data_IF_727877041945
#
_entry.id   IF_727877041945
#
_cell.length_a   1.000
_cell.length_b   1.000
_cell.length_c   1.000
_cell.angle_alpha   90.00
_cell.angle_beta   90.00
_cell.angle_gamma   90.00
#
_symmetry.space_group_name_H-M   'P 1'
#
loop_
_entity.id
_entity.type
_entity.pdbx_description
1 polymer ?
#
# COMPACT_ATOMS: atom_id res chain seq x y z
N UNK A 1 18.72 -24.99 8.60
CA UNK A 1 17.65 -24.89 9.41
C UNK A 1 16.56 -24.53 9.10
N UNK A 2 17.05 -22.86 8.37
CA UNK A 2 15.89 -22.16 7.72
C UNK A 2 15.70 -22.55 6.05
N UNK A 3 16.90 -23.07 5.47
CA UNK A 3 16.71 -23.49 4.09
C UNK A 3 15.78 -24.21 3.88
N UNK A 4 15.58 -25.24 5.00
CA UNK A 4 14.68 -25.93 5.00
C UNK A 4 13.36 -25.96 5.36
N UNK A 5 13.29 -25.15 6.23
CA UNK A 5 11.87 -24.58 6.73
C UNK A 5 11.14 -23.43 5.30
N UNK A 6 12.34 -22.95 5.08
CA UNK A 6 11.12 -22.34 3.87
C UNK A 6 10.99 -22.71 3.05
N UNK A 7 11.48 -24.29 2.53
CA UNK A 7 11.18 -24.99 1.40
C UNK A 7 10.00 -26.06 1.34
N UNK A 8 9.97 -26.21 3.03
CA UNK A 8 9.06 -26.95 3.78
C UNK A 8 7.42 -26.29 3.65
N UNK A 9 7.83 -25.14 4.15
CA UNK A 9 6.84 -23.67 4.27
C UNK A 9 6.30 -23.37 2.84
N UNK A 10 7.09 -22.97 1.43
CA UNK A 10 6.49 -23.05 0.38
C UNK A 10 6.00 -24.26 -0.09
N UNK A 11 6.46 -25.75 0.12
CA UNK A 11 5.73 -26.60 -0.46
C UNK A 11 3.97 -27.01 0.12
N UNK A 12 3.92 -26.65 1.58
CA UNK A 12 2.94 -26.81 2.51
C UNK A 12 1.57 -25.75 1.87
N UNK A 13 2.18 -24.71 1.80
CA UNK A 13 1.42 -23.25 0.76
C UNK A 13 0.64 -23.84 -0.44
N UNK A 14 1.99 -24.13 -1.33
CA UNK A 14 0.81 -24.77 -2.74
C UNK A 14 0.39 -26.11 -2.56
N UNK A 15 0.68 -26.95 -1.54
CA UNK A 15 -0.62 -27.75 -1.35
C UNK A 15 -1.94 -27.55 -1.03
N UNK A 16 -1.53 -26.55 0.16
CA UNK A 16 -2.95 -25.28 0.90
C UNK A 16 -3.41 -25.13 -0.43
N UNK A 17 -2.93 -24.31 -1.42
CA UNK A 17 -3.56 -23.54 -2.39
C UNK A 17 -4.00 -24.47 -3.51
N UNK A 18 -3.22 -25.49 -3.63
CA UNK A 18 -3.46 -26.33 -4.92
C UNK A 18 -5.25 -27.07 -4.11
N UNK A 19 -5.40 -27.96 -3.09
CA UNK A 19 -6.44 -28.34 -2.19
C UNK A 19 -7.29 -27.38 -2.35
N UNK A 20 -7.38 -26.10 -1.83
CA UNK A 20 -8.05 -25.11 -1.82
C UNK A 20 -8.64 -24.42 -2.76
N UNK A 21 -7.80 -24.46 -4.24
CA UNK A 21 -8.92 -24.29 -5.44
C UNK A 21 -9.46 -25.29 -6.40
N UNK A 22 -8.74 -26.35 -5.90
CA UNK A 22 -9.78 -27.76 -6.35
C UNK A 22 -11.05 -27.96 -5.56
N UNK A 23 -11.49 -27.33 -4.39
CA UNK A 23 -12.49 -27.23 -3.96
C UNK A 23 -13.35 -26.06 -3.95
N UNK A 24 -12.69 -24.71 -4.45
CA UNK A 24 -13.45 -23.83 -4.95
C UNK A 24 -14.81 -24.08 -5.78
N UNK A 25 -15.07 -24.82 -7.04
CA UNK A 25 -16.04 -24.94 -7.77
C UNK A 25 -16.96 -25.64 -6.85
N UNK A 26 -16.76 -27.01 -5.91
CA UNK A 26 -17.65 -27.45 -5.29
C UNK A 26 -17.96 -26.42 -3.96
N UNK A 27 -17.18 -24.88 -3.72
CA UNK A 27 -18.11 -24.08 -2.86
C UNK A 27 -18.88 -23.47 -3.81
N UNK A 28 -18.53 -23.06 -5.06
CA UNK A 28 -19.74 -22.68 -5.82
C UNK A 28 -20.89 -22.55 -6.25
N UNK A 29 -20.67 -24.68 -6.25
CA UNK A 29 -22.06 -25.18 -6.54
C UNK A 29 -22.71 -24.94 -5.25
N UNK A 30 -21.96 -25.21 -4.10
CA UNK A 30 -23.14 -25.75 -2.88
C UNK A 30 -23.85 -24.43 -2.48
N UNK A 31 -23.00 -23.07 -2.86
CA UNK A 31 -24.16 -21.40 -2.68
C UNK A 31 -24.70 -21.63 -3.83
N UNK A 32 -24.41 -22.15 -5.30
CA UNK A 32 -26.18 -21.80 -5.97
C UNK A 32 -26.87 -22.88 -5.42
N UNK A 33 -26.91 -24.00 -4.91
CA UNK A 33 -27.74 -25.18 -4.71
C UNK A 33 -28.14 -24.77 -2.60
N UNK A 34 -27.64 -24.24 -2.11
CA UNK A 34 -27.68 -23.42 -1.12
C UNK A 34 -28.14 -21.69 -0.91
N UNK A 35 -28.33 -21.29 -1.43
CA UNK A 35 -28.15 -19.59 -1.47
C UNK A 35 -28.28 -19.51 0.12
N UNK A 36 -26.96 -18.94 0.84
CA UNK A 36 -27.35 -18.44 2.22
C UNK A 36 -28.16 -17.11 1.99
N UNK A 37 -29.11 -16.59 2.75
CA UNK A 37 -29.56 -14.95 2.98
C UNK A 37 -28.75 -14.43 3.00
N UNK A 38 -27.59 -13.93 2.17
CA UNK A 38 -26.18 -13.09 2.74
C UNK A 38 -27.39 -11.34 2.82
N UNK A 39 -27.52 -11.10 4.26
CA UNK A 39 -28.45 -9.90 3.87
C UNK A 39 -27.80 -9.03 3.41
N UNK A 40 -28.49 -8.11 2.21
CA UNK A 40 -27.82 -7.31 1.13
C UNK A 40 -27.20 -6.23 1.43
N UNK A 41 -27.16 -6.45 3.12
CA UNK A 41 -25.71 -5.08 3.37
C UNK A 41 -24.54 -5.46 3.69
N UNK A 42 -24.43 -7.09 3.16
CA UNK A 42 -22.81 -7.75 3.02
C UNK A 42 -21.98 -7.33 1.95
N UNK A 43 -23.34 -7.21 0.64
CA UNK A 43 -22.83 -6.67 -0.49
C UNK A 43 -22.48 -5.50 -0.66
N UNK A 44 -22.97 -4.44 -0.22
CA UNK A 44 -22.94 -3.03 -0.66
C UNK A 44 -21.75 -2.61 0.15
N UNK A 45 -21.11 -2.90 0.94
CA UNK A 45 -19.77 -2.55 1.48
C UNK A 45 -18.28 -3.23 0.68
N UNK A 46 -18.46 -3.58 -0.23
CA UNK A 46 -17.23 -4.07 -0.79
C UNK A 46 -17.51 -3.93 -2.51
N UNK A 47 -16.60 -2.67 -2.93
CA UNK A 47 -16.74 -2.71 -4.50
C UNK A 47 -15.30 -3.51 -5.07
N UNK A 48 -15.73 -4.27 -6.04
CA UNK A 48 -14.27 -5.14 -6.96
C UNK A 48 -13.47 -3.58 -7.69
N UNK A 49 -12.01 -3.39 -8.15
CA UNK A 49 -11.14 -3.10 -8.74
C UNK A 49 -10.64 -4.08 -9.92
N UNK A 50 -10.56 -4.30 -11.08
CA UNK A 50 -9.20 -4.82 -11.77
C UNK A 50 -8.88 -3.88 -12.61
N UNK A 51 -7.52 -3.81 -12.20
CA UNK A 51 -6.97 -2.83 -12.85
C UNK A 51 -5.34 -3.52 -13.09
N UNK A 52 -4.09 -2.54 -13.13
CA UNK A 52 -2.62 -2.81 -13.91
C UNK A 52 -1.69 -2.04 -13.01
N UNK A 53 -0.80 -2.73 -12.41
CA UNK A 53 0.28 -2.11 -12.07
C UNK A 53 1.48 -1.72 -13.06
N UNK A 54 1.98 -0.52 -13.11
CA UNK A 54 3.11 -0.48 -13.95
C UNK A 54 4.41 0.08 -13.50
N UNK A 55 5.52 -0.92 -13.31
CA UNK A 55 6.64 -0.46 -12.77
C UNK A 55 7.45 0.13 -14.10
N UNK A 56 8.62 1.24 -13.41
CA UNK A 56 9.32 1.47 -14.64
C UNK A 56 10.38 1.99 -13.72
N UNK A 57 11.68 1.49 -14.11
CA UNK A 57 13.43 2.17 -13.67
C UNK A 57 13.92 2.52 -15.02
N UNK A 58 14.55 3.81 -14.42
CA UNK A 58 15.14 4.41 -15.20
C UNK A 58 16.65 3.81 -15.53
N UNK A 59 17.10 3.99 -14.43
CA UNK A 59 18.52 3.68 -13.76
C UNK A 59 19.25 3.21 -12.64
N UNK A 60 20.51 2.64 -12.34
CA UNK A 60 21.37 2.65 -13.78
C UNK A 60 21.20 1.49 -14.86
N UNK A 61 20.42 0.45 -15.14
CA UNK A 61 19.86 -0.10 -15.78
C UNK A 61 18.13 0.03 -15.98
N UNK A 62 17.83 0.24 -17.34
CA UNK A 62 16.42 0.57 -17.58
C UNK A 62 15.88 -0.47 -17.43
N UNK A 63 14.88 -0.86 -16.86
CA UNK A 63 13.86 -2.15 -16.69
C UNK A 63 12.12 -1.52 -16.47
N UNK A 64 11.06 -1.95 -17.17
CA UNK A 64 10.02 -1.46 -16.97
C UNK A 64 9.04 -2.62 -17.55
N UNK A 65 7.91 -3.13 -16.71
CA UNK A 65 6.73 -4.00 -16.73
C UNK A 65 5.56 -3.69 -16.38
N UNK A 66 4.43 -3.81 -16.67
CA UNK A 66 3.18 -4.24 -16.40
C UNK A 66 2.38 -5.44 -16.07
N UNK A 67 1.62 -5.79 -15.19
CA UNK A 67 1.13 -6.91 -14.60
C UNK A 67 -0.18 -6.13 -13.93
N UNK A 68 -1.55 -7.44 -14.50
CA UNK A 68 -2.22 -7.19 -14.29
C UNK A 68 -3.08 -7.52 -12.76
N UNK A 69 -3.89 -6.56 -11.68
CA UNK A 69 -4.06 -6.73 -10.32
C UNK A 69 -5.48 -6.89 -10.18
N UNK A 70 -6.49 -6.89 -9.32
CA UNK A 70 -7.97 -7.30 -8.33
C UNK A 70 -7.57 -6.63 -7.26
N UNK A 71 -8.31 -5.66 -6.72
CA UNK A 71 -7.94 -5.39 -5.64
C UNK A 71 -9.63 -5.14 -5.00
N UNK A 72 -10.18 -5.16 -3.79
CA UNK A 72 -10.88 -5.28 -2.99
C UNK A 72 -11.13 -3.37 -2.28
N UNK A 73 -12.13 -2.86 -2.74
CA UNK A 73 -12.27 -1.80 -2.04
C UNK A 73 -13.40 -1.95 -1.10
N UNK A 74 -12.84 -1.43 0.40
CA UNK A 74 -13.86 -2.12 1.54
C UNK A 74 -14.19 -1.06 2.67
N UNK A 75 -15.48 -0.82 2.54
CA UNK A 75 -16.29 0.17 3.08
C UNK A 75 -16.01 -0.34 4.65
N UNK A 76 -15.04 0.15 5.47
CA UNK A 76 -14.72 -0.57 7.29
C UNK A 76 -15.38 -0.29 8.10
N UNK A 77 -16.40 0.87 7.59
CA UNK A 77 -17.49 1.26 8.41
C UNK A 77 -18.78 0.63 8.53
N UNK A 78 -19.21 -0.05 7.30
CA UNK A 78 -20.29 -0.92 6.99
C UNK A 78 -19.87 -2.59 6.65
N UNK A 79 -18.58 -2.62 7.45
CA UNK A 79 -18.43 -4.55 7.10
C UNK A 79 -18.37 -5.37 8.68
N UNK A 80 -19.15 -6.31 8.57
CA UNK A 80 -19.28 -6.68 10.23
C UNK A 80 -17.42 -6.88 10.64
N UNK A 81 -16.82 -7.59 9.88
CA UNK A 81 -15.96 -7.48 11.17
C UNK A 81 -14.42 -6.61 9.69
N UNK A 82 -13.25 -6.07 10.42
CA UNK A 82 -12.21 -5.41 9.61
C UNK A 82 -11.93 -6.64 9.22
N UNK A 83 -11.14 -6.82 7.89
CA UNK A 83 -10.17 -7.71 7.20
C UNK A 83 -8.90 -8.02 8.24
N UNK A 84 -8.49 -9.55 9.01
CA UNK A 84 -7.58 -9.67 9.35
C UNK A 84 -6.51 -8.74 9.28
N UNK A 85 -5.56 -8.27 10.52
CA UNK A 85 -4.16 -7.60 10.38
C UNK A 85 -4.12 -6.17 9.54
N UNK A 86 -5.62 -5.84 9.42
CA UNK A 86 -5.46 -4.84 9.36
C UNK A 86 -6.09 -3.77 9.96
N UNK A 87 -5.94 -2.45 10.07
CA UNK A 87 -7.30 -1.45 10.96
C UNK A 87 -8.13 -1.62 10.84
N UNK A 88 -8.70 -1.30 12.18
CA UNK A 88 -9.95 -1.08 12.72
C UNK A 88 -10.43 0.30 12.03
N UNK A 89 -11.64 0.95 11.21
CA UNK A 89 -12.36 2.37 11.15
C UNK A 89 -11.73 3.15 12.37
N UNK A 90 -11.86 2.70 13.51
CA UNK A 90 -11.63 3.75 14.43
C UNK A 90 -10.36 4.00 14.81
N UNK A 91 -9.14 2.96 14.41
CA UNK A 91 -8.09 2.78 14.58
C UNK A 91 -7.54 3.83 13.72
N UNK A 92 -7.93 3.83 12.34
CA UNK A 92 -7.68 4.36 11.19
C UNK A 92 -7.93 6.34 11.35
N UNK A 93 -9.40 6.72 11.73
CA UNK A 93 -9.52 7.76 11.84
C UNK A 93 -9.02 8.28 13.31
N UNK A 94 -8.50 7.89 14.00
CA UNK A 94 -7.74 8.45 15.45
C UNK A 94 -6.49 8.72 14.65
N UNK A 95 -6.10 8.44 14.06
CA UNK A 95 -4.57 7.87 13.43
C UNK A 95 -4.66 8.88 12.47
N UNK A 96 -5.49 9.16 11.37
CA UNK A 96 -5.47 10.45 10.37
C UNK A 96 -6.24 11.47 10.77
N UNK A 97 -6.62 11.34 11.86
CA UNK A 97 -7.60 12.93 12.88
C UNK A 97 -8.80 13.17 11.84
N UNK A 98 -9.51 12.00 11.55
CA UNK A 98 -10.62 12.77 10.73
C UNK A 98 -11.67 12.08 11.45
N UNK A 99 -12.98 12.26 10.80
CA UNK A 99 -14.30 11.98 11.17
C UNK A 99 -15.45 11.26 10.74
N UNK A 100 -15.09 11.03 9.35
CA UNK A 100 -16.09 10.38 8.07
C UNK A 100 -15.67 8.89 8.12
N UNK A 101 -16.09 8.50 7.15
CA UNK A 101 -15.81 7.01 6.70
C UNK A 101 -14.70 6.54 6.32
N UNK A 102 -14.16 5.35 6.80
CA UNK A 102 -12.92 4.74 6.63
C UNK A 102 -13.35 3.51 5.06
N UNK A 103 -12.35 4.05 4.39
CA UNK A 103 -12.44 2.52 3.25
C UNK A 103 -10.83 2.01 3.30
N UNK A 104 -10.57 0.77 2.57
CA UNK A 104 -9.90 0.42 2.65
C UNK A 104 -9.78 -0.55 1.05
N UNK A 105 -8.21 -0.04 0.40
CA UNK A 105 -8.43 -0.70 -0.51
C UNK A 105 -6.96 -1.90 -0.52
N UNK A 106 -6.91 -2.81 -0.72
CA UNK A 106 -6.49 -4.13 -0.23
C UNK A 106 -6.36 -4.94 -1.30
N UNK A 107 -5.60 -6.39 -1.60
CA UNK A 107 -6.08 -7.34 -2.27
C UNK A 107 -6.20 -8.52 -0.75
N UNK A 108 -7.31 -8.88 -0.58
CA UNK A 108 -7.31 -10.48 -0.12
C UNK A 108 -6.69 -11.66 -0.41
N UNK A 109 -6.32 -11.70 0.82
CA UNK A 109 -5.82 -13.61 1.07
C UNK A 109 -6.83 -14.39 -0.25
N UNK A 110 -6.09 -15.14 -0.74
CA UNK A 110 -6.57 -16.67 -1.78
C UNK A 110 -5.84 -17.52 -1.68
N UNK A 111 -6.99 -18.50 -1.89
CA UNK A 111 -6.44 -20.20 -1.14
C UNK A 111 -5.56 -20.53 -1.02
N UNK A 112 -5.48 -19.61 0.77
CA UNK A 112 -4.88 -19.84 1.46
C UNK A 112 -3.20 -19.38 1.47
N UNK A 113 -3.06 -18.42 0.41
CA UNK A 113 -2.31 -17.56 0.41
C UNK A 113 -2.68 -16.18 0.69
N UNK A 114 -1.42 -15.11 1.31
CA UNK A 114 -1.42 -13.35 1.33
C UNK A 114 -0.21 -13.03 0.47
N UNK A 115 -0.26 -11.98 -0.48
CA UNK A 115 0.81 -11.32 -0.86
C UNK A 115 0.31 -10.11 -1.33
N UNK A 116 0.50 -8.84 -0.47
CA UNK A 116 0.26 -7.21 -0.85
C UNK A 116 0.82 -6.78 -0.41
N UNK A 117 1.72 -6.09 -1.61
CA UNK A 117 2.61 -4.76 -1.10
C UNK A 117 2.16 -3.99 -0.89
N UNK A 118 0.80 -3.17 -0.91
CA UNK A 118 0.59 -1.82 -0.22
C UNK A 118 -1.16 -2.05 -0.44
N UNK A 119 -1.31 -1.68 0.64
CA UNK A 119 -2.73 -1.34 1.11
C UNK A 119 -3.00 -0.02 1.50
N UNK A 120 -3.84 0.56 1.64
CA UNK A 120 -4.48 2.03 1.23
C UNK A 120 -5.89 1.81 2.13
N UNK A 121 -5.68 3.20 3.22
CA UNK A 121 -6.79 3.71 3.51
C UNK A 121 -6.58 4.88 3.07
N UNK A 122 -8.47 5.20 2.99
CA UNK A 122 -8.83 6.63 2.56
C UNK A 122 -9.81 7.02 3.82
N UNK A 123 -9.05 8.29 4.64
CA UNK A 123 -10.31 8.75 5.73
C UNK A 123 -10.40 9.66 4.89
N UNK A 124 -11.67 9.84 5.51
CA UNK A 124 -12.46 11.20 4.64
C UNK A 124 -12.97 11.72 6.23
N UNK A 125 -13.32 13.54 6.26
CA UNK A 125 -14.16 13.62 6.91
C UNK A 125 -15.26 14.33 6.34
N UNK A 126 -16.41 14.30 7.21
CA UNK A 126 -17.78 14.43 7.19
C UNK A 126 -17.95 16.17 7.75
N UNK A 127 -18.82 17.05 7.02
CA UNK A 127 -19.15 18.19 7.16
C UNK A 127 -20.31 18.65 6.66
N UNK A 128 -21.65 18.43 7.94
CA UNK A 128 -22.89 18.44 7.39
C UNK A 128 -23.48 17.58 5.92
N UNK A 129 -23.60 17.59 4.85
CA UNK A 129 -23.31 16.48 3.81
C UNK A 129 -22.72 16.49 3.05
N UNK A 130 -21.52 16.73 3.07
CA UNK A 130 -20.06 17.11 2.48
C UNK A 130 -18.92 15.81 2.81
N UNK A 131 -18.88 14.59 2.50
CA UNK A 131 -18.04 13.67 2.66
C UNK A 131 -16.78 14.20 1.50
N UNK A 132 -15.28 14.26 2.17
CA UNK A 132 -13.98 15.00 2.03
C UNK A 132 -12.94 14.37 2.25
N UNK A 133 -12.42 13.95 0.97
CA UNK A 133 -10.97 12.84 1.41
C UNK A 133 -9.87 14.07 1.82
N UNK A 134 -9.39 13.32 3.09
CA UNK A 134 -8.41 14.53 3.96
C UNK A 134 -6.74 13.79 3.84
N UNK A 135 -7.25 12.91 4.42
CA UNK A 135 -6.10 11.84 4.42
C UNK A 135 -6.15 10.47 4.01
N UNK A 136 -4.58 9.96 3.53
CA UNK A 136 -4.62 8.83 3.33
C UNK A 136 -3.54 7.65 4.08
N UNK A 137 -3.53 6.42 4.67
CA UNK A 137 -2.79 5.75 5.39
C UNK A 137 -2.28 4.42 4.11
N UNK A 138 -0.53 4.60 3.72
CA UNK A 138 -0.25 3.74 3.34
C UNK A 138 0.20 2.62 3.95
N UNK A 139 0.19 1.42 3.69
CA UNK A 139 0.28 0.30 4.38
C UNK A 139 1.59 -0.68 3.10
N UNK A 140 2.45 -0.27 3.66
CA UNK A 140 3.83 -1.24 2.86
C UNK A 140 4.25 -2.40 3.19
N UNK A 141 4.31 -3.74 2.71
CA UNK A 141 4.57 -4.62 3.03
C UNK A 141 5.83 -4.88 2.62
N UNK A 142 6.98 -5.44 3.14
CA UNK A 142 7.96 -5.69 2.66
C UNK A 142 8.35 -7.49 1.87
N UNK A 143 8.66 -7.62 0.75
CA UNK A 143 8.56 -8.97 0.42
C UNK A 143 10.06 -8.95 -0.04
N UNK A 144 10.84 -9.76 0.32
CA UNK A 144 10.45 -10.86 1.03
C UNK A 144 10.77 -10.75 2.54
N UNK A 145 11.42 -9.44 3.22
CA UNK A 145 12.09 -9.34 4.57
C UNK A 145 10.48 -9.89 5.90
N UNK A 146 9.76 -9.16 5.39
CA UNK A 146 8.74 -9.65 6.40
C UNK A 146 8.35 -8.29 7.49
N UNK A 147 8.58 -7.27 6.80
CA UNK A 147 8.59 -6.24 7.54
C UNK A 147 7.00 -5.39 7.18
N UNK A 148 6.47 -4.43 7.82
CA UNK A 148 5.46 -3.64 7.52
C UNK A 148 5.42 -2.50 7.91
N UNK A 149 5.25 -1.28 7.15
CA UNK A 149 5.00 0.11 7.67
C UNK A 149 3.80 0.59 7.21
N UNK A 150 2.97 1.44 8.05
CA UNK A 150 1.92 2.41 7.91
C UNK A 150 2.36 3.79 8.37
N UNK A 151 2.02 4.70 7.13
CA UNK A 151 2.61 5.77 7.70
C UNK A 151 1.36 6.88 6.06
N UNK A 152 1.05 8.04 7.76
CA UNK A 152 -0.19 8.64 6.77
C UNK A 152 0.87 9.69 5.48
N UNK A 153 0.17 9.78 4.52
CA UNK A 153 0.24 10.58 3.25
C UNK A 153 -1.32 11.89 3.37
N UNK A 154 -0.88 12.73 2.05
CA UNK A 154 -1.68 13.28 1.40
C UNK A 154 -1.86 13.05 -0.05
N UNK A 155 -3.47 12.77 -0.05
CA UNK A 155 -3.60 11.83 -1.62
C UNK A 155 -3.20 12.68 -2.76
N UNK A 156 -3.66 14.17 -2.58
CA UNK A 156 -3.34 14.97 -3.71
C UNK A 156 -1.53 15.04 -4.23
N UNK A 157 -0.48 14.95 -3.00
CA UNK A 157 0.69 14.71 -3.24
C UNK A 157 1.56 14.87 -1.69
N UNK A 158 2.54 14.05 -1.92
CA UNK A 158 3.22 13.91 -0.49
C UNK A 158 4.63 13.11 -0.14
N UNK A 159 5.11 14.03 0.11
CA UNK A 159 7.02 13.46 -0.44
C UNK A 159 7.47 12.83 0.78
N UNK A 160 7.46 11.60 1.02
CA UNK A 160 8.16 10.69 2.70
C UNK A 160 9.65 9.73 1.98
N UNK A 161 10.73 10.40 3.03
CA UNK A 161 11.26 9.38 3.23
C UNK A 161 11.22 7.81 2.93
N UNK A 162 12.02 7.29 2.43
CA UNK A 162 11.61 5.83 1.57
C UNK A 162 11.60 5.37 3.23
N UNK A 163 10.71 4.65 3.93
CA UNK A 163 10.58 4.16 5.07
C UNK A 163 11.69 2.68 5.32
N UNK A 164 11.39 1.54 3.97
CA UNK A 164 11.37 0.19 3.60
C UNK A 164 12.36 0.33 2.90
N UNK A 165 12.99 -1.33 3.45
CA UNK A 165 13.94 -1.13 1.64
C UNK A 165 13.25 -2.43 1.00
N UNK A 166 12.39 -2.17 0.28
CA UNK A 166 11.16 -3.23 -1.00
C UNK A 166 12.09 -3.59 -1.63
N UNK A 167 12.71 -3.49 -1.97
CA UNK A 167 13.66 -3.96 -3.26
C UNK A 167 15.11 -4.22 -2.80
N UNK A 168 15.71 -5.35 -3.39
CA UNK A 168 17.47 -5.32 -3.19
C UNK A 168 18.10 -5.09 -3.97
N UNK A 169 17.57 -4.15 -5.00
CA UNK A 169 18.21 -3.13 -6.01
C UNK A 169 17.75 -2.23 -6.23
N UNK A 170 17.54 -1.99 -4.31
CA UNK A 170 17.14 -0.23 -4.62
C UNK A 170 17.28 0.13 -3.00
N UNK A 171 18.02 1.06 -2.34
CA UNK A 171 18.35 1.70 -1.31
C UNK A 171 17.51 2.11 -0.60
N UNK A 172 17.48 2.59 0.48
CA UNK A 172 16.67 3.26 1.58
C UNK A 172 17.00 4.67 0.93
N UNK A 173 18.04 5.52 0.29
CA UNK A 173 18.20 6.96 0.65
C UNK A 173 17.37 7.58 -0.28
N UNK A 174 16.16 7.10 -1.04
CA UNK A 174 15.40 7.81 -1.70
C UNK A 174 14.48 8.59 -1.33
N UNK A 175 13.41 9.27 -1.44
CA UNK A 175 11.94 9.61 -1.20
C UNK A 175 11.20 9.41 -1.83
N UNK A 176 10.05 8.89 -1.07
CA UNK A 176 8.65 8.55 -2.00
C UNK A 176 7.70 9.52 -2.10
N UNK A 177 7.42 10.55 -3.65
CA UNK A 177 6.47 11.03 -4.26
C UNK A 177 5.30 9.96 -4.66
N UNK A 178 4.22 10.31 -3.52
CA UNK A 178 3.04 9.18 -3.27
C UNK A 178 1.63 10.30 -3.94
N UNK A 179 1.00 9.82 -4.34
CA UNK A 179 -0.69 10.34 -4.60
C UNK A 179 -1.60 9.67 -5.20
N UNK A 180 -2.50 9.99 -4.48
CA UNK A 180 -3.90 8.81 -5.26
C UNK A 180 -4.95 9.63 -5.52
N UNK A 181 -5.79 9.21 -6.57
CA UNK A 181 -6.88 9.84 -6.29
C UNK A 181 -8.35 9.81 -5.57
N UNK A 182 -9.24 10.06 -5.27
CA UNK A 182 -10.29 9.84 -4.73
C UNK A 182 -10.94 8.81 -5.24
N UNK A 183 -11.16 7.10 -4.79
CA UNK A 183 -11.71 6.18 -5.60
C UNK A 183 -13.62 6.79 -6.12
N UNK A 184 -13.03 6.30 -7.47
CA UNK A 184 -14.40 6.53 -7.94
C UNK A 184 -14.88 5.38 -8.84
N UNK A 185 -15.12 5.54 -10.47
CA UNK A 185 -15.23 4.54 -11.25
C UNK A 185 -13.91 4.42 -11.93
N UNK A 186 -12.65 4.99 -11.11
CA UNK A 186 -11.20 5.34 -11.72
C UNK A 186 -10.59 5.35 -10.56
N UNK A 187 -9.45 4.42 -10.00
CA UNK A 187 -8.79 4.76 -9.50
C UNK A 187 -7.14 4.48 -9.59
N UNK A 188 -6.42 5.93 -9.55
CA UNK A 188 -4.94 5.54 -9.77
C UNK A 188 -4.14 6.21 -8.50
N UNK A 189 -2.89 5.29 -8.48
CA UNK A 189 -2.32 5.27 -7.74
C UNK A 189 -0.78 5.76 -7.95
N UNK A 190 -0.17 6.75 -7.96
CA UNK A 190 1.06 6.87 -8.62
C UNK A 190 2.26 7.26 -7.59
N UNK A 191 3.43 6.48 -7.17
CA UNK A 191 4.60 6.34 -6.60
C UNK A 191 5.31 6.55 -7.49
N UNK A 192 6.39 7.49 -7.41
CA UNK A 192 7.90 7.63 -8.05
C UNK A 192 8.84 7.65 -6.54
N UNK A 193 9.84 7.57 -6.82
CA UNK A 193 11.23 7.82 -6.18
C UNK A 193 12.40 8.42 -6.99
N UNK A 194 13.02 9.84 -6.09
CA UNK A 194 13.35 10.56 -6.08
C UNK A 194 14.84 10.19 -5.47
N UNK A 195 15.73 10.21 -6.14
CA UNK A 195 17.05 9.11 -5.54
C UNK A 195 18.22 10.67 -5.89
N UNK A 196 18.87 11.08 -4.14
CA UNK A 196 19.91 11.82 -4.36
C UNK A 196 21.02 12.14 -5.52
N UNK A 197 21.43 10.45 -5.97
CA UNK A 197 22.42 10.53 -6.40
C UNK A 197 21.99 10.27 -8.23
N UNK A 198 20.59 9.88 -8.65
CA UNK A 198 19.82 9.12 -9.74
C UNK A 198 19.01 9.99 -10.22
N UNK A 199 18.71 10.74 -9.52
CA UNK A 199 17.47 11.89 -10.16
C UNK A 199 15.91 11.12 -9.54
N UNK A 200 14.92 11.09 -10.40
CA UNK A 200 13.51 10.22 -10.88
C UNK A 200 13.98 9.41 -11.33
N UNK A 201 14.38 8.07 -10.41
CA UNK A 201 15.27 6.55 -11.29
C UNK A 201 14.10 5.76 -11.48
N UNK A 202 12.92 5.89 -10.24
CA UNK A 202 12.04 4.52 -10.43
C UNK A 202 10.52 5.33 -10.18
N UNK A 203 9.43 4.83 -10.72
CA UNK A 203 7.93 5.21 -10.88
C UNK A 203 7.25 3.78 -10.80
N UNK A 204 6.08 3.63 -10.07
CA UNK A 204 5.17 2.76 -9.88
C UNK A 204 3.79 3.39 -9.85
N UNK A 205 2.88 2.85 -10.91
CA UNK A 205 1.63 3.33 -11.54
C UNK A 205 0.52 2.18 -10.93
N UNK A 206 -0.11 2.30 -10.38
CA UNK A 206 -1.70 1.49 -10.66
C UNK A 206 -2.64 2.24 -11.27
N UNK A 207 -3.59 1.42 -12.04
CA UNK A 207 -4.08 2.37 -12.48
C UNK A 207 -5.29 0.95 -12.59
N UNK A 208 -6.45 1.12 -12.19
CA UNK A 208 -7.76 0.47 -11.99
C UNK A 208 -9.18 0.98 -12.04
N UNK A 209 -9.87 0.52 -12.76
CA UNK A 209 -12.06 0.48 -12.43
C UNK A 209 -12.39 -0.40 -12.04
N UNK A 210 -13.03 0.30 -11.36
CA UNK A 210 -14.69 -0.11 -10.72
C UNK A 210 -15.26 -1.63 -11.68
N UNK A 211 -15.05 -2.67 -11.26
CA UNK A 211 -16.34 -3.24 -12.03
C UNK A 211 -17.69 -2.98 -11.72
N UNK A 212 -18.53 -2.68 -12.54
CA UNK A 212 -19.94 -2.80 -12.35
C UNK A 212 -20.10 -4.30 -11.58
N UNK A 213 -20.76 -4.22 -10.68
CA UNK A 213 -21.13 -4.99 -9.70
C UNK A 213 -22.57 -5.87 -10.51
N UNK A 214 -22.23 -6.63 -11.27
CA UNK A 214 -23.18 -7.55 -11.58
C UNK A 214 -22.66 -9.33 -10.90
N UNK A 215 -23.10 -10.34 -9.69
CA UNK A 215 -22.84 -10.86 -9.83
C UNK A 215 -21.38 -12.01 -9.24
N UNK A 216 -20.52 -11.48 -9.54
CA UNK A 216 -19.38 -12.13 -9.39
C UNK A 216 -18.65 -12.41 -8.54
N UNK A 217 -18.91 -13.67 -8.26
CA UNK A 217 -18.04 -14.81 -6.64
C UNK A 217 -16.93 -13.90 -6.41
N UNK A 218 -16.31 -13.12 -5.10
CA UNK A 218 -15.05 -12.54 -5.04
C UNK A 218 -14.29 -13.77 -4.56
N UNK A 219 -14.69 -15.07 -4.52
CA UNK A 219 -13.39 -16.03 -4.88
C UNK A 219 -12.97 -16.13 -6.09
N UNK A 220 -13.94 -16.26 -7.02
CA UNK A 220 -13.65 -16.35 -8.50
C UNK A 220 -12.45 -15.10 -8.35
N UNK A 221 -13.29 -14.06 -8.68
CA UNK A 221 -12.69 -12.97 -8.87
C UNK A 221 -11.06 -12.78 -8.47
N UNK A 222 -10.55 -13.35 -7.19
CA UNK A 222 -9.07 -12.85 -6.29
C UNK A 222 -8.85 -14.13 -6.29
N UNK A 223 -9.24 -15.37 -7.27
CA UNK A 223 -8.26 -16.47 -7.62
C UNK A 223 -6.99 -16.41 -7.96
N UNK A 224 -5.65 -16.98 -7.01
CA UNK A 224 -4.91 -17.17 -7.46
C UNK A 224 -3.78 -15.71 -7.77
N UNK A 225 -5.07 -14.55 -7.04
CA UNK A 225 -4.30 -13.24 -7.32
C UNK A 225 -3.31 -12.47 -6.39
N UNK A 226 -2.86 -13.18 -5.10
CA UNK A 226 -1.39 -13.14 -4.27
C UNK A 226 -0.18 -13.94 -4.78
N UNK A 227 -1.03 -15.00 -5.35
CA UNK A 227 0.50 -16.23 -6.20
C UNK A 227 0.97 -15.33 -7.47
N UNK A 228 0.17 -14.90 -8.17
CA UNK A 228 0.26 -13.84 -9.28
C UNK A 228 1.06 -12.27 -9.38
N UNK A 229 0.73 -12.05 -7.95
CA UNK A 229 1.50 -11.14 -7.55
C UNK A 229 3.15 -11.45 -7.13
N UNK A 230 3.26 -12.47 -6.37
CA UNK A 230 4.61 -12.66 -5.86
C UNK A 230 5.11 -13.44 -6.98
N UNK A 231 4.75 -13.90 -7.67
CA UNK A 231 5.44 -14.33 -8.87
C UNK A 231 5.90 -13.01 -9.42
N UNK A 232 5.55 -12.60 -10.23
CA UNK A 232 5.67 -11.07 -10.89
C UNK A 232 6.81 -10.09 -10.28
N UNK A 233 6.81 -10.21 -8.74
CA UNK A 233 7.57 -9.79 -7.79
C UNK A 233 8.95 -10.38 -7.79
N UNK A 234 8.96 -11.89 -7.35
CA UNK A 234 10.07 -12.21 -8.00
C UNK A 234 10.65 -12.58 -9.08
N UNK A 235 9.78 -12.89 -10.11
CA UNK A 235 10.38 -12.94 -11.51
C UNK A 235 11.32 -11.78 -11.82
N UNK A 236 10.78 -10.01 -11.53
CA UNK A 236 11.26 -9.31 -12.14
C UNK A 236 12.60 -8.99 -11.10
N UNK A 237 12.59 -9.60 -9.90
CA UNK A 237 13.49 -9.62 -9.09
C UNK A 237 14.94 -10.00 -9.98
N UNK A 238 14.45 -11.70 -10.27
CA UNK A 238 15.39 -12.72 -11.24
C UNK A 238 15.88 -11.82 -12.16
N UNK A 239 14.98 -11.11 -13.09
CA UNK A 239 15.62 -10.07 -14.34
C UNK A 239 16.55 -9.19 -14.26
N UNK A 240 16.34 -8.70 -12.95
CA UNK A 240 17.58 -7.32 -12.80
C UNK A 240 18.64 -7.86 -11.77
N UNK A 241 18.73 -9.01 -11.76
CA UNK A 241 19.44 -10.01 -11.13
C UNK A 241 20.57 -10.30 -12.69
N UNK A 242 19.67 -10.76 -12.97
CA UNK A 242 20.36 -11.26 -14.82
C UNK A 242 20.89 -9.95 -15.49
N UNK A 243 20.32 -9.11 -15.43
CA UNK A 243 20.70 -7.45 -15.78
C UNK A 243 22.02 -6.98 -15.05
N UNK A 244 22.38 -8.13 -13.89
CA UNK A 244 23.87 -7.23 -13.44
C UNK A 244 23.47 -6.30 -12.59
N UNK A 245 22.14 -5.89 -11.88
CA UNK A 245 22.04 -4.66 -11.62
C UNK A 245 22.51 -4.94 -9.50
N UNK A 246 22.99 -4.51 -9.22
CA UNK A 246 23.88 -4.42 -8.37
C UNK A 246 22.71 -4.83 -6.93
N UNK A 247 23.21 -5.93 -6.06
CA UNK A 247 22.39 -6.40 -5.31
C UNK A 247 22.64 -5.83 -3.99
N UNK A 248 21.99 -5.07 -3.08
CA UNK A 248 21.64 -4.29 -1.92
C UNK A 248 21.37 -5.29 -1.34
N UNK A 249 22.47 -5.52 0.29
CA UNK A 249 22.01 -6.51 1.28
C UNK A 249 21.00 -5.42 2.06
N UNK A 250 20.00 -5.97 2.75
CA UNK A 250 18.96 -5.66 3.61
C UNK A 250 19.60 -4.66 4.86
N UNK A 251 19.15 -3.45 5.24
CA UNK A 251 19.74 -2.63 6.08
C UNK A 251 19.71 -3.20 7.26
N UNK A 252 19.10 -4.38 7.34
CA UNK A 252 18.69 -4.77 9.23
C UNK A 252 19.97 -5.99 9.99
N UNK A 253 20.99 -5.94 8.40
CA UNK A 253 22.26 -6.90 8.79
C UNK A 253 23.30 -5.82 8.94
N UNK A 254 23.05 -4.93 8.88
CA UNK A 254 24.72 -3.76 9.00
C UNK A 254 23.83 -2.46 9.42
N UNK A 255 23.07 -2.14 9.73
CA UNK A 255 22.83 -0.74 10.07
C UNK A 255 21.64 -0.86 11.24
N UNK A 256 21.65 -1.48 12.59
CA UNK A 256 19.86 -1.61 13.10
C UNK A 256 19.19 -0.14 13.38
N UNK A 257 19.39 1.06 13.03
CA UNK A 257 19.10 1.99 13.35
C UNK A 257 18.27 2.95 12.05
N UNK A 258 18.07 1.44 10.89
CA UNK A 258 17.74 2.09 9.47
C UNK A 258 16.64 2.83 9.26
N UNK A 259 15.79 2.51 10.42
CA UNK A 259 14.22 2.84 10.77
C UNK A 259 14.58 4.14 11.36
N UNK A 260 15.11 4.41 12.16
CA UNK A 260 15.44 5.96 12.92
C UNK A 260 16.04 7.12 11.76
N UNK A 261 16.78 6.08 11.08
CA UNK A 261 17.91 6.98 9.75
C UNK A 261 16.81 7.62 9.02
N UNK A 262 15.46 6.76 8.61
CA UNK A 262 14.30 6.82 7.79
C UNK A 262 13.43 8.30 8.41
N UNK A 263 13.55 7.65 9.49
CA UNK A 263 12.27 8.80 10.62
C UNK A 263 13.03 10.53 10.00
N UNK A 264 14.75 10.63 10.51
CA UNK A 264 15.38 11.65 10.90
C UNK A 264 15.57 12.17 9.78
N UNK A 265 15.34 11.57 8.40
CA UNK A 265 15.49 12.10 6.90
C UNK A 265 14.17 12.77 6.60
N UNK A 266 12.65 12.11 7.62
CA UNK A 266 11.21 12.63 6.82
C UNK A 266 10.98 13.80 7.48
N UNK A 267 11.56 13.78 8.43
CA UNK A 267 11.70 15.29 9.82
C UNK A 267 12.13 16.14 8.97
N UNK A 268 13.22 16.01 7.69
CA UNK A 268 14.01 17.32 7.21
C UNK A 268 12.65 17.62 6.27
N UNK A 269 11.39 16.53 5.93
CA UNK A 269 10.77 17.05 4.75
C UNK A 269 9.48 18.00 5.31
N UNK A 270 8.66 17.64 6.91
CA UNK A 270 8.15 18.41 7.62
C UNK A 270 8.05 19.67 8.19
N UNK A 271 9.89 19.86 8.42
CA UNK A 271 10.24 21.15 8.66
C UNK A 271 10.22 21.87 7.60
N UNK A 272 10.28 21.63 5.89
CA UNK A 272 9.69 22.33 5.11
C UNK A 272 8.39 22.36 4.70
N UNK A 273 7.64 21.43 5.26
CA UNK A 273 5.74 21.52 4.80
C UNK A 273 5.45 21.56 6.47
N UNK A 274 5.18 23.19 6.33
CA UNK A 274 3.91 23.11 7.60
C UNK A 274 2.06 22.45 6.95
N UNK A 275 2.50 20.79 7.89
CA UNK A 275 1.20 20.58 8.10
C UNK A 275 0.31 21.35 8.11
N UNK A 276 -0.49 22.01 7.81
CA UNK A 276 -1.75 23.08 7.87
C UNK A 276 -1.85 24.19 6.88
N UNK A 277 -2.35 23.86 5.91
CA UNK A 277 -3.19 24.64 4.39
C UNK A 277 -4.36 24.81 4.87
N UNK A 278 -5.12 25.15 5.86
CA UNK A 278 -5.87 26.25 5.46
C UNK A 278 -5.78 27.45 4.47
N UNK A 279 -7.29 26.62 3.79
CA UNK A 279 -7.24 27.33 2.40
C UNK A 279 -8.05 28.46 2.67
N UNK A 280 -7.10 30.30 2.66
CA UNK A 280 -7.69 31.31 2.73
C UNK A 280 -7.81 32.05 1.67
N UNK A 281 -8.95 32.49 1.25
CA UNK A 281 -8.98 32.95 -0.28
C UNK A 281 -8.78 34.57 0.27
N UNK A 282 -6.92 34.81 -0.40
CA UNK A 282 -6.99 35.94 -1.28
C UNK A 282 -5.48 36.33 -1.83
N UNK A 283 -5.45 35.67 -2.79
CA UNK A 283 -3.78 36.26 -3.47
C UNK A 283 -3.57 37.64 -2.91
N UNK A 284 -2.04 37.36 -2.75
CA UNK A 284 -0.82 38.54 -2.94
C UNK A 284 0.04 37.98 -2.33
N UNK A 285 1.30 37.94 -3.47
CA UNK A 285 2.49 37.43 -3.01
C UNK A 285 3.28 38.86 -3.03
N UNK A 286 4.09 38.46 -1.57
CA UNK A 286 5.17 39.67 -1.60
C UNK A 286 6.30 38.78 -0.84
N UNK A 287 7.70 38.86 -1.61
CA UNK A 287 8.66 38.41 -1.13
C UNK A 287 9.44 39.54 -0.57
N UNK A 288 9.83 39.27 0.62
CA UNK A 288 10.93 39.92 1.31
C UNK A 288 11.79 38.54 2.09
N UNK A 289 12.85 39.19 1.89
CA UNK A 289 14.49 38.10 2.39
C UNK A 289 14.40 39.01 3.38
N UNK A 290 14.58 38.46 4.81
CA UNK A 290 15.14 38.91 6.28
C UNK A 290 15.64 37.51 6.33
N UNK A 291 17.03 37.15 7.35
CA UNK A 291 17.55 36.89 8.11
C UNK A 291 16.75 36.88 9.79
N UNK A 292 16.38 36.60 10.21
CA UNK A 292 16.28 36.94 11.86
C UNK A 292 16.10 34.98 12.56
N UNK A 293 17.18 35.13 13.35
CA UNK A 293 16.95 34.32 14.82
C UNK A 293 15.43 34.13 15.34
N UNK A 294 14.53 32.90 15.31
CA UNK A 294 13.55 32.77 16.18
C UNK A 294 13.12 31.56 16.57
N UNK A 295 13.77 31.51 17.48
CA UNK A 295 13.48 30.18 18.19
C UNK A 295 11.75 30.52 18.32
N UNK A 296 10.99 29.40 17.32
CA UNK A 296 9.70 29.33 17.29
C UNK A 296 9.11 28.03 17.53
N UNK A 297 8.99 27.06 18.84
CA UNK A 297 8.63 26.10 19.35
C UNK A 297 6.96 26.05 18.82
N UNK A 298 6.89 25.99 17.63
CA UNK A 298 5.55 25.21 16.88
C UNK A 298 5.66 24.23 16.91
N UNK A 299 5.16 23.46 17.21
CA UNK A 299 4.20 21.87 17.69
C UNK A 299 4.34 21.40 16.58
N UNK A 300 5.26 21.05 15.45
CA UNK A 300 5.47 20.14 14.22
C UNK A 300 5.43 18.81 14.69
N UNK A 301 3.76 18.34 14.59
CA UNK A 301 3.54 17.11 14.59
C UNK A 301 4.54 16.22 13.73
N UNK A 302 5.47 15.61 14.20
CA UNK A 302 6.25 14.35 13.35
C UNK A 302 4.94 13.59 12.43
N UNK A 303 5.48 13.15 11.11
CA UNK A 303 4.22 12.72 10.43
C UNK A 303 4.14 11.25 11.46
N UNK A 304 3.08 10.39 11.22
CA UNK A 304 2.90 9.29 12.45
C UNK A 304 3.30 7.95 11.38
N UNK A 305 4.50 7.15 11.59
CA UNK A 305 4.78 5.74 10.92
C UNK A 305 4.75 4.65 11.94
N UNK A 306 4.31 3.96 11.82
CA UNK A 306 4.40 2.41 12.74
C UNK A 306 4.99 1.66 11.90
N UNK A 307 6.01 1.16 12.52
CA UNK A 307 6.49 -0.54 11.85
C UNK A 307 6.34 -1.99 12.61
N UNK A 308 5.56 -2.29 12.10
CA UNK A 308 5.39 -4.10 12.36
C UNK A 308 5.80 -5.20 12.00
N UNK A 309 5.96 -6.18 12.24
CA UNK A 309 6.25 -7.66 11.35
C UNK A 309 4.60 -7.92 10.72
N UNK A 310 5.28 -8.25 9.54
CA UNK A 310 4.16 -8.89 8.39
C UNK A 310 4.69 -10.50 8.25
N UNK A 311 3.17 -11.07 8.47
CA UNK A 311 3.51 -12.50 8.06
C UNK A 311 4.26 -12.83 6.81
N UNK A 312 5.44 -13.63 7.11
CA UNK A 312 5.76 -14.27 6.17
C UNK A 312 5.05 -15.12 4.90
N UNK A 313 4.63 -14.50 3.48
CA UNK A 313 3.54 -15.24 2.53
C UNK A 313 4.06 -16.11 2.73
N UNK A 314 5.18 -17.23 3.27
CA UNK A 314 5.14 -18.64 2.96
C UNK A 314 4.61 -19.71 4.62
N UNK A 315 4.25 -18.19 5.99
CA UNK A 315 4.19 -18.89 7.02
C UNK A 315 2.68 -19.10 7.32
#
# INVERSE_FOLDING_TARGET
>A
MELLYLLCSIISTTLISFTLSLLLPFRLLLHRLFPRSTTADATTSISLYDGTVWHERGRPVHHSFKYPVRYAFIDLDHTPHAPPHHLSPQQARDIAQTNGPVFLLTIPPSVGYEQNPLSLYYCYNEEGSNTTLIKCIAEVTNTPWGERVQFLFNPDSDVVAKPLHVSPFMDMLGNWSIRTSTPGDNLVVNISVKHPKHGDYFTASLRANRVSSSSVDHAVFFWLMPHKVALWIYWHALKLWWKNVVFIMHPRYGNSSYKEDALTRDRSFACCQAFGTQRNESGKFEKSIESDLFDSDVNKKDRWFQWTDAKWPWC
#
